data_IF_063827663853
#
_entry.id   IF_063827663853
#
_cell.length_a   1.000
_cell.length_b   1.000
_cell.length_c   1.000
_cell.angle_alpha   90.00
_cell.angle_beta   90.00
_cell.angle_gamma   90.00
#
_symmetry.space_group_name_H-M   'P 1'
#
loop_
_entity.id
_entity.type
_entity.pdbx_description
1 polymer ?
#
# COMPACT_ATOMS: atom_id res chain seq x y z
N UNK A 1 8.20 -3.05 -1.19
CA UNK A 1 8.31 -4.57 -0.51
C UNK A 1 7.98 -4.58 0.98
N UNK A 2 8.04 -5.70 1.17
CA UNK A 2 8.07 -5.89 2.90
C UNK A 2 9.87 -6.23 3.01
N UNK A 3 10.16 -5.72 4.56
CA UNK A 3 11.34 -5.69 5.20
C UNK A 3 11.56 -7.15 6.06
N UNK A 4 12.66 -7.93 4.87
CA UNK A 4 12.25 -9.51 5.40
C UNK A 4 13.11 -9.35 6.44
N UNK A 5 13.92 -8.61 7.10
CA UNK A 5 15.18 -8.44 8.15
C UNK A 5 13.98 -8.59 9.65
N UNK A 6 12.70 -8.41 9.84
CA UNK A 6 11.75 -8.16 10.31
C UNK A 6 10.96 -9.24 10.41
N UNK A 7 10.85 -10.32 9.56
CA UNK A 7 9.87 -11.47 9.26
C UNK A 7 8.45 -11.12 9.39
N UNK A 8 7.87 -11.82 9.87
CA UNK A 8 6.48 -11.82 10.22
C UNK A 8 5.89 -10.21 10.82
N UNK A 9 6.87 -9.35 11.59
CA UNK A 9 6.18 -8.42 12.09
C UNK A 9 6.34 -7.41 10.74
N UNK A 10 6.99 -7.05 9.56
CA UNK A 10 7.02 -6.75 8.44
C UNK A 10 5.30 -6.82 7.64
N UNK A 11 5.16 -8.77 7.62
CA UNK A 11 4.24 -8.84 7.59
C UNK A 11 2.28 -8.09 7.54
N UNK A 12 2.96 -8.22 9.57
CA UNK A 12 1.34 -7.80 9.61
C UNK A 12 1.06 -5.94 9.89
N UNK A 13 2.59 -5.58 9.84
CA UNK A 13 2.57 -4.18 9.52
C UNK A 13 1.55 -3.62 7.79
N UNK A 14 1.23 -4.73 7.02
CA UNK A 14 0.17 -4.33 5.94
C UNK A 14 -1.24 -4.58 6.17
N UNK A 15 -1.12 -5.43 7.40
CA UNK A 15 -2.98 -5.74 8.05
C UNK A 15 -3.34 -4.35 8.73
N UNK A 16 -1.96 -4.22 9.38
CA UNK A 16 -2.27 -2.81 10.59
C UNK A 16 -2.70 -1.78 9.65
N UNK A 17 -1.91 -1.29 9.01
CA UNK A 17 -2.39 0.28 7.84
C UNK A 17 -3.51 -0.54 7.00
N UNK A 18 -4.25 -1.06 6.90
CA UNK A 18 -4.94 -1.45 5.84
C UNK A 18 -6.21 -1.37 6.38
N UNK A 19 -6.32 -2.14 8.12
CA UNK A 19 -7.28 -1.64 8.57
C UNK A 19 -7.39 -0.15 9.61
N UNK A 20 -6.38 0.31 9.65
CA UNK A 20 -6.41 1.98 10.14
C UNK A 20 -6.75 2.98 8.66
N UNK A 21 -6.65 2.42 7.11
CA UNK A 21 -7.30 3.09 6.27
C UNK A 21 -9.03 2.67 5.72
N UNK A 22 -9.10 1.40 6.03
CA UNK A 22 -10.56 1.08 6.14
C UNK A 22 -11.24 2.04 7.35
N UNK A 23 -10.87 2.11 8.50
CA UNK A 23 -11.12 3.64 9.48
C UNK A 23 -11.77 4.50 8.73
N UNK A 24 -10.29 5.13 8.27
CA UNK A 24 -10.85 6.59 7.88
C UNK A 24 -11.28 6.60 6.52
N UNK A 25 -11.63 5.24 5.78
CA UNK A 25 -12.17 5.48 4.74
C UNK A 25 -14.01 5.59 5.34
N UNK A 26 -14.13 4.35 5.79
CA UNK A 26 -15.31 3.85 5.98
C UNK A 26 -16.23 4.75 7.56
N UNK A 27 -15.36 5.18 8.29
CA UNK A 27 -15.84 5.74 9.19
C UNK A 27 -15.83 6.91 9.22
N UNK A 28 -14.69 7.59 8.96
CA UNK A 28 -14.67 9.01 9.35
C UNK A 28 -15.06 9.29 8.03
N UNK A 29 -15.38 9.12 6.66
CA UNK A 29 -15.56 9.28 4.84
C UNK A 29 -14.22 10.22 4.55
N UNK A 30 -12.97 10.22 5.05
CA UNK A 30 -12.07 10.91 4.46
C UNK A 30 -11.55 10.55 3.46
N UNK A 31 -11.21 11.18 2.03
CA UNK A 31 -10.19 10.87 1.20
C UNK A 31 -9.20 10.33 1.42
N UNK A 32 -8.73 9.62 0.74
CA UNK A 32 -7.16 9.09 0.88
C UNK A 32 -6.68 8.78 -0.66
N UNK A 33 -5.90 10.05 -1.12
CA UNK A 33 -5.44 9.14 -2.50
C UNK A 33 -3.48 9.13 -2.07
N UNK A 34 -3.50 7.81 -2.96
CA UNK A 34 -2.59 7.16 -3.15
C UNK A 34 -1.60 7.25 -4.27
N UNK A 35 -0.02 7.92 -4.13
CA UNK A 35 0.55 7.86 -5.14
C UNK A 35 1.51 7.38 -4.86
N UNK A 36 1.47 6.67 -6.43
CA UNK A 36 2.55 5.22 -6.41
C UNK A 36 3.60 6.21 -7.43
N UNK A 37 4.85 5.82 -6.63
CA UNK A 37 6.31 6.19 -7.13
C UNK A 37 6.84 5.03 -7.46
N UNK A 38 8.57 5.23 -8.05
CA UNK A 38 8.86 3.98 -8.96
C UNK A 38 10.18 3.46 -7.84
N UNK A 39 10.08 2.41 -7.15
CA UNK A 39 9.14 1.40 -7.64
C UNK A 39 8.56 0.88 -6.47
N UNK A 40 7.26 0.44 -6.91
CA UNK A 40 6.32 0.25 -6.12
C UNK A 40 5.83 -1.34 -5.99
N UNK A 41 6.30 -2.23 -4.95
CA UNK A 41 5.88 -3.76 -5.26
C UNK A 41 5.98 -4.22 -3.99
N UNK A 42 5.02 -5.67 -4.09
CA UNK A 42 5.31 -6.23 -2.95
C UNK A 42 3.87 -6.00 -2.00
N UNK A 43 4.33 -6.13 -0.78
CA UNK A 43 3.62 -5.70 0.39
C UNK A 43 2.69 -4.40 0.82
N UNK A 44 3.89 -3.89 0.07
CA UNK A 44 2.99 -2.19 -0.48
C UNK A 44 1.73 -2.11 -1.27
N UNK A 45 2.44 -2.54 -2.54
CA UNK A 45 1.21 -2.72 -3.34
C UNK A 45 -0.43 -3.65 -3.18
N UNK A 46 0.44 -4.69 -2.07
CA UNK A 46 -0.57 -5.47 -1.54
C UNK A 46 -1.91 -4.79 -0.34
N UNK A 47 -1.01 -3.86 0.22
CA UNK A 47 -2.06 -2.97 1.50
C UNK A 47 -2.38 -1.48 0.55
N UNK A 48 -1.70 -0.76 1.54
CA UNK A 48 -2.58 0.70 1.66
C UNK A 48 -2.13 1.34 0.20
N UNK A 49 -1.28 1.05 -0.90
CA UNK A 49 -0.52 1.13 -1.96
C UNK A 49 -2.00 1.07 -2.91
N UNK A 50 -2.72 0.08 -2.98
CA UNK A 50 -3.80 -0.35 -4.26
C UNK A 50 -5.51 0.06 -3.09
N UNK A 51 -5.57 0.53 -1.63
CA UNK A 51 -6.61 0.92 -0.77
C UNK A 51 -7.05 2.40 -1.35
N UNK A 52 -6.62 3.21 -2.14
CA UNK A 52 -6.75 4.21 -2.49
C UNK A 52 -7.80 4.48 -2.82
N UNK A 53 -8.21 5.68 -2.20
CA UNK A 53 -10.07 6.27 -3.20
C UNK A 53 -9.71 6.14 -4.68
N UNK A 54 -8.57 7.29 -4.97
CA UNK A 54 -7.67 7.71 -6.22
C UNK A 54 -6.59 7.12 -5.86
N UNK A 55 -5.82 6.36 -7.02
CA UNK A 55 -4.90 6.03 -6.99
C UNK A 55 -3.88 6.63 -8.23
N UNK A 56 -2.76 7.61 -8.19
CA UNK A 56 -2.33 8.50 -9.08
C UNK A 56 -1.06 7.29 -9.75
N UNK A 57 -0.14 7.23 -10.05
CA UNK A 57 1.16 6.92 -10.48
C UNK A 57 2.12 7.83 -11.81
N UNK A 58 3.34 7.71 -11.41
CA UNK A 58 4.25 8.34 -11.84
C UNK A 58 4.16 7.73 -13.36
N UNK A 59 4.20 8.61 -14.57
CA UNK A 59 4.82 8.10 -15.69
C UNK A 59 5.90 6.80 -15.79
N UNK A 60 5.88 6.09 -16.10
CA UNK A 60 7.03 4.67 -16.11
C UNK A 60 7.29 4.60 -14.62
N UNK A 61 6.36 4.35 -13.56
CA UNK A 61 6.67 3.59 -12.33
C UNK A 61 6.20 1.98 -12.47
N UNK A 62 7.05 1.80 -11.24
CA UNK A 62 7.23 -0.30 -11.52
C UNK A 62 6.26 -0.46 -10.55
N UNK A 63 5.08 -1.37 -11.03
CA UNK A 63 3.65 -1.56 -9.95
C UNK A 63 3.88 -2.64 -10.48
N UNK A 64 3.97 -3.55 -9.15
CA UNK A 64 3.72 -5.25 -9.61
C UNK A 64 3.32 -5.27 -7.86
N UNK A 65 2.60 -6.70 -7.96
CA UNK A 65 2.77 -7.61 -6.43
C UNK A 65 4.22 -8.59 -6.22
N UNK A 66 4.41 -9.00 -7.32
CA UNK A 66 5.62 -9.98 -6.93
C UNK A 66 6.58 -9.41 -8.40
N UNK A 67 7.59 -9.21 -8.07
CA UNK A 67 8.67 -8.63 -8.73
C UNK A 67 9.28 -9.48 -9.30
N UNK A 68 9.82 -9.46 -10.85
CA UNK A 68 10.34 -10.29 -11.80
C UNK A 68 11.75 -11.05 -11.10
#
# INVERSE_FOLDING_TARGET
>A
GARMQEGTLSLMQMAKISSALQIHQSKKKLLYIAILTYPTTGGVTASFGMLGDIIIAEPKAYIAFAGK
#
